data_IF_898096373040
#
_entry.id   IF_898096373040
#
_cell.length_a   1.000
_cell.length_b   1.000
_cell.length_c   1.000
_cell.angle_alpha   90.00
_cell.angle_beta   90.00
_cell.angle_gamma   90.00
#
_symmetry.space_group_name_H-M   'P 1'
#
loop_
_entity.id
_entity.type
_entity.pdbx_description
1 polymer ?
#
# COMPACT_ATOMS: atom_id res chain seq x y z
N UNK A 1 -21.83 10.44 60.60
CA UNK A 1 -21.13 11.04 60.23
C UNK A 1 -21.31 10.58 58.17
N UNK A 2 -21.93 11.52 57.94
CA UNK A 2 -22.24 11.38 56.24
C UNK A 2 -20.90 11.54 55.27
N UNK A 3 -20.05 10.87 54.86
CA UNK A 3 -19.42 11.47 53.85
C UNK A 3 -19.65 11.43 52.35
N UNK A 4 -21.22 12.21 52.80
CA UNK A 4 -21.48 12.57 51.39
C UNK A 4 -20.23 13.42 49.91
N UNK A 5 -19.11 12.90 49.95
CA UNK A 5 -18.05 13.46 48.85
C UNK A 5 -19.42 13.68 47.20
N UNK A 6 -19.57 14.56 47.00
CA UNK A 6 -19.84 15.34 46.15
C UNK A 6 -19.16 15.35 45.12
N UNK A 7 -19.42 13.71 44.32
CA UNK A 7 -19.21 13.45 43.01
C UNK A 7 -19.14 14.36 41.86
N UNK A 8 -18.53 15.96 41.96
CA UNK A 8 -18.82 16.37 41.14
C UNK A 8 -17.47 16.33 39.93
N UNK A 9 -18.28 15.31 38.82
CA UNK A 9 -17.90 14.64 38.00
C UNK A 9 -17.41 15.93 37.01
N UNK A 10 -16.29 16.52 37.18
CA UNK A 10 -15.64 17.65 36.59
C UNK A 10 -16.58 17.26 34.71
N UNK A 11 -17.37 17.50 34.61
CA UNK A 11 -17.52 17.73 33.21
C UNK A 11 -16.09 17.92 32.08
N UNK A 12 -15.40 17.05 31.53
CA UNK A 12 -14.45 17.05 30.55
C UNK A 12 -14.56 16.97 29.35
N UNK A 13 -14.94 17.91 28.42
CA UNK A 13 -15.37 18.54 27.18
C UNK A 13 -14.44 17.55 26.24
N UNK A 14 -13.13 16.53 26.70
CA UNK A 14 -12.20 15.85 26.08
C UNK A 14 -12.14 14.46 26.88
N UNK A 15 -13.33 14.32 27.88
CA UNK A 15 -13.52 12.74 27.93
C UNK A 15 -13.88 12.09 26.42
N UNK A 16 -12.92 11.09 26.42
CA UNK A 16 -13.59 10.31 25.57
C UNK A 16 -14.73 9.52 25.31
N UNK A 17 -15.99 10.04 24.48
CA UNK A 17 -16.97 9.60 24.37
C UNK A 17 -16.94 7.89 24.89
N UNK A 18 -17.12 7.22 26.35
CA UNK A 18 -17.12 5.96 26.95
C UNK A 18 -18.09 5.27 25.25
N UNK A 19 -17.50 4.84 24.48
CA UNK A 19 -18.34 3.81 23.56
C UNK A 19 -18.77 2.85 25.00
N UNK A 20 -19.82 2.70 24.93
CA UNK A 20 -20.48 1.70 25.62
C UNK A 20 -20.54 1.03 24.43
N UNK A 21 -19.99 0.16 23.78
CA UNK A 21 -19.79 -0.92 22.90
C UNK A 21 -20.99 -1.97 23.46
N UNK A 22 -21.91 -1.81 22.62
CA UNK A 22 -22.75 -3.15 22.61
C UNK A 22 -22.50 -4.55 22.38
N UNK A 23 -22.23 -5.01 23.20
CA UNK A 23 -21.47 -6.48 23.20
C UNK A 23 -22.47 -7.05 22.07
N UNK A 24 -23.74 -7.06 21.94
CA UNK A 24 -24.67 -7.54 21.07
C UNK A 24 -23.85 -7.16 19.56
N UNK A 25 -23.53 -8.48 18.78
CA UNK A 25 -23.64 -8.71 17.32
C UNK A 25 -24.60 -7.45 16.60
N UNK A 26 -24.22 -7.11 15.68
CA UNK A 26 -25.06 -6.10 14.76
C UNK A 26 -25.20 -6.68 13.41
N UNK A 27 -26.44 -7.30 13.31
CA UNK A 27 -26.68 -8.08 11.61
C UNK A 27 -27.48 -6.95 10.79
N UNK A 28 -26.28 -6.38 9.77
CA UNK A 28 -26.52 -5.78 8.37
C UNK A 28 -26.20 -5.83 7.58
N UNK A 29 -27.47 -5.81 6.46
CA UNK A 29 -27.46 -6.83 4.96
C UNK A 29 -27.35 -8.20 5.37
N UNK A 30 -27.53 -9.04 6.14
CA UNK A 30 -27.64 -10.13 6.54
C UNK A 30 -26.05 -10.51 7.32
N UNK A 31 -25.01 -9.22 7.35
CA UNK A 31 -23.69 -9.23 7.74
C UNK A 31 -23.59 -9.54 9.52
N UNK A 32 -23.28 -10.26 10.02
CA UNK A 32 -23.23 -10.38 11.14
C UNK A 32 -21.85 -9.94 11.79
N UNK A 33 -21.86 -8.19 12.30
CA UNK A 33 -20.74 -7.65 13.03
C UNK A 33 -20.26 -7.47 14.50
N UNK A 34 -19.00 -7.91 14.99
CA UNK A 34 -18.97 -8.16 16.35
C UNK A 34 -18.92 -6.42 16.18
N UNK A 35 -19.86 -6.50 18.11
CA UNK A 35 -20.77 -4.91 18.19
C UNK A 35 -19.80 -3.91 18.73
N UNK A 36 -18.36 -4.19 19.06
CA UNK A 36 -16.89 -3.69 19.09
C UNK A 36 -16.27 -3.35 17.91
N UNK A 37 -17.09 -3.84 16.64
CA UNK A 37 -16.16 -3.26 15.67
C UNK A 37 -16.23 -1.56 15.41
N UNK A 38 -15.57 -0.84 14.96
CA UNK A 38 -15.85 0.99 14.19
C UNK A 38 -16.20 0.23 12.80
N UNK A 39 -16.92 1.03 12.23
CA UNK A 39 -16.72 1.55 10.96
C UNK A 39 -15.29 1.07 9.73
N UNK A 40 -14.35 1.70 10.78
CA UNK A 40 -12.85 1.19 10.76
C UNK A 40 -12.22 1.05 9.38
N UNK A 41 -11.48 1.71 8.95
CA UNK A 41 -10.63 1.85 7.81
C UNK A 41 -10.88 1.18 6.57
N UNK A 42 -11.85 0.33 6.32
CA UNK A 42 -12.13 -0.34 5.18
C UNK A 42 -12.26 0.57 3.76
N UNK A 43 -12.93 1.87 4.21
CA UNK A 43 -12.26 2.44 3.19
C UNK A 43 -10.80 3.14 2.60
N UNK A 44 -10.39 2.72 3.82
CA UNK A 44 -8.65 3.18 3.36
C UNK A 44 -7.83 1.98 2.38
N UNK A 45 -8.59 0.79 2.46
CA UNK A 45 -8.10 -0.06 1.70
C UNK A 45 -8.20 0.45 0.32
N UNK A 46 -9.33 0.75 -0.55
CA UNK A 46 -9.38 1.27 -1.28
C UNK A 46 -8.14 2.39 -2.05
N UNK A 47 -8.25 3.41 -0.93
CA UNK A 47 -7.29 4.25 -1.23
C UNK A 47 -5.80 3.76 -1.18
N UNK A 48 -5.56 3.53 -0.46
CA UNK A 48 -4.19 2.20 -0.83
C UNK A 48 -3.73 1.19 -2.00
N UNK A 49 -5.01 1.20 -2.21
CA UNK A 49 -5.30 0.00 -3.77
C UNK A 49 -4.71 0.57 -5.17
N UNK A 50 -5.42 2.33 -5.11
CA UNK A 50 -5.23 3.19 -6.11
C UNK A 50 -3.58 4.16 -6.31
N UNK A 51 -3.20 4.16 -4.82
CA UNK A 51 -1.43 4.84 -4.48
C UNK A 51 -0.78 3.28 -5.18
N UNK A 52 -1.24 2.16 -4.52
CA UNK A 52 -0.14 1.34 -4.98
C UNK A 52 -0.26 0.79 -6.22
N UNK A 53 -1.65 1.25 -7.11
CA UNK A 53 -1.44 1.16 -8.66
C UNK A 53 -0.67 2.14 -9.38
N UNK A 54 -0.65 3.50 -8.83
CA UNK A 54 0.00 4.35 -9.31
C UNK A 54 1.40 4.52 -9.17
N UNK A 55 2.06 3.90 -8.09
CA UNK A 55 3.03 3.85 -7.71
C UNK A 55 3.65 2.72 -8.83
N UNK A 56 3.22 1.91 -8.80
CA UNK A 56 3.64 0.49 -9.49
C UNK A 56 3.62 0.55 -11.50
N UNK A 57 2.67 1.74 -11.56
CA UNK A 57 2.74 2.13 -13.14
C UNK A 57 4.08 3.05 -13.43
N UNK A 58 4.40 4.38 -12.20
CA UNK A 58 5.19 5.36 -11.82
C UNK A 58 6.66 4.43 -12.40
N UNK A 59 6.94 3.28 -11.31
CA UNK A 59 8.04 2.34 -11.50
C UNK A 59 8.45 1.59 -12.69
N UNK A 60 7.29 1.10 -12.83
CA UNK A 60 7.17 0.43 -14.55
C UNK A 60 7.47 0.94 -15.90
N UNK A 61 7.09 2.37 -15.69
CA UNK A 61 7.54 3.52 -16.63
C UNK A 61 8.95 3.62 -16.59
N UNK A 62 9.71 3.76 -14.87
CA UNK A 62 10.90 4.58 -14.79
C UNK A 62 11.81 3.01 -15.42
N UNK A 63 11.57 1.93 -14.54
CA UNK A 63 11.95 0.90 -15.15
C UNK A 63 12.43 0.21 -17.10
N UNK A 64 11.11 1.05 -17.86
CA UNK A 64 11.38 0.66 -19.22
C UNK A 64 12.31 1.86 -20.07
N UNK A 65 12.19 2.92 -19.02
CA UNK A 65 13.14 3.77 -19.56
C UNK A 65 14.47 3.84 -19.22
N UNK A 66 14.66 3.33 -18.27
CA UNK A 66 15.85 2.81 -17.29
C UNK A 66 16.63 1.74 -18.31
N UNK A 67 15.91 0.88 -18.97
CA UNK A 67 16.02 -0.39 -19.81
C UNK A 67 16.80 0.29 -21.27
N UNK A 68 15.96 0.96 -21.73
CA UNK A 68 15.95 1.78 -23.07
C UNK A 68 17.32 2.90 -22.82
N UNK A 69 17.59 3.35 -21.63
CA UNK A 69 18.65 4.21 -21.78
C UNK A 69 20.18 3.24 -21.38
N UNK A 70 20.34 2.06 -21.22
CA UNK A 70 21.02 1.03 -20.97
C UNK A 70 21.26 -0.14 -21.92
N UNK A 71 20.37 0.30 -23.12
CA UNK A 71 20.52 -0.13 -24.45
C UNK A 71 21.02 1.17 -25.37
N UNK A 72 20.80 2.50 -25.06
CA UNK A 72 21.17 2.88 -26.02
C UNK A 72 22.56 4.16 -25.98
N UNK A 73 22.81 4.07 -24.44
CA UNK A 73 23.74 4.97 -23.91
C UNK A 73 25.41 3.91 -24.61
N UNK A 74 25.66 2.66 -25.07
CA UNK A 74 26.69 2.54 -25.31
C UNK A 74 27.12 2.76 -26.80
N UNK A 75 26.15 2.96 -27.40
CA UNK A 75 25.99 3.67 -29.02
C UNK A 75 26.30 5.41 -29.09
N UNK A 76 25.48 5.95 -27.71
CA UNK A 76 25.67 7.26 -27.94
C UNK A 76 27.48 7.64 -27.26
N UNK A 77 27.72 6.93 -26.49
CA UNK A 77 29.15 7.00 -26.11
C UNK A 77 29.99 6.50 -26.69
N UNK A 78 30.20 5.59 -27.84
CA UNK A 78 31.16 5.49 -29.17
C UNK A 78 31.16 6.72 -29.98
N UNK A 79 29.78 7.25 -30.21
CA UNK A 79 29.88 8.51 -31.53
C UNK A 79 30.24 9.36 -30.60
N UNK A 80 30.02 9.97 -29.12
CA UNK A 80 30.96 11.10 -28.92
C UNK A 80 32.61 10.43 -28.45
N UNK A 81 32.81 9.53 -28.23
CA UNK A 81 34.13 9.36 -27.85
C UNK A 81 34.63 9.16 -29.30
N UNK A 82 33.84 8.89 -30.21
CA UNK A 82 35.15 9.19 -31.90
C UNK A 82 35.30 10.57 -32.06
N UNK A 83 34.69 11.57 -31.67
CA UNK A 83 34.19 13.14 -31.89
C UNK A 83 35.40 13.68 -30.85
N UNK A 84 35.53 13.09 -29.71
CA UNK A 84 36.26 14.20 -29.29
C UNK A 84 38.03 13.46 -28.75
N UNK A 85 38.01 12.63 -29.36
CA UNK A 85 39.43 11.63 -28.85
C UNK A 85 39.13 10.94 -27.93
N UNK A 86 38.83 10.89 -27.50
CA UNK A 86 38.48 10.09 -26.22
C UNK A 86 38.96 8.27 -25.91
N UNK A 87 39.92 8.41 -24.95
CA UNK A 87 40.14 6.52 -25.46
C UNK A 87 38.86 5.73 -25.10
N UNK A 88 38.94 4.54 -26.24
CA UNK A 88 37.63 4.11 -26.18
C UNK A 88 37.57 3.14 -24.68
N UNK A 89 36.61 2.98 -24.04
CA UNK A 89 36.47 2.36 -23.01
C UNK A 89 36.65 0.64 -23.10
N UNK A 90 37.14 0.25 -22.46
CA UNK A 90 37.50 -1.39 -22.81
C UNK A 90 36.39 -1.72 -22.43
N UNK A 91 35.97 -3.13 -23.20
CA UNK A 91 35.13 -4.02 -23.51
C UNK A 91 34.44 -4.08 -22.39
N UNK A 92 35.10 -4.98 -21.28
CA UNK A 92 34.75 -5.01 -20.04
C UNK A 92 33.85 -4.10 -19.33
N UNK A 93 34.68 -3.17 -19.07
CA UNK A 93 33.49 -2.13 -18.80
C UNK A 93 31.78 -1.61 -19.75
N UNK A 94 32.37 -1.45 -20.54
CA UNK A 94 30.78 -1.58 -21.18
C UNK A 94 30.04 -2.87 -20.83
N UNK A 95 30.06 -4.18 -21.18
CA UNK A 95 29.30 -5.00 -20.07
C UNK A 95 29.27 -4.95 -19.07
N UNK A 96 29.96 -4.91 -17.73
CA UNK A 96 29.74 -4.34 -16.95
C UNK A 96 28.63 -3.25 -16.85
N UNK A 97 28.61 -2.28 -17.37
CA UNK A 97 27.60 -1.17 -17.31
C UNK A 97 26.41 -1.30 -17.78
N UNK A 98 26.04 -2.33 -18.98
CA UNK A 98 24.79 -3.03 -19.47
C UNK A 98 24.45 -3.93 -18.12
N UNK A 99 25.04 -4.69 -17.40
CA UNK A 99 24.56 -5.62 -16.71
C UNK A 99 24.13 -5.43 -15.59
N UNK A 100 24.68 -4.13 -15.04
CA UNK A 100 24.33 -3.27 -13.51
C UNK A 100 23.38 -2.27 -13.82
N UNK A 101 23.22 -1.59 -15.06
CA UNK A 101 22.35 -0.65 -15.18
C UNK A 101 20.79 -1.83 -15.41
N UNK A 102 21.24 -2.18 -16.55
CA UNK A 102 20.01 -3.43 -17.02
C UNK A 102 19.85 -4.63 -15.85
N UNK A 103 20.06 -4.76 -15.14
CA UNK A 103 19.96 -5.55 -13.59
C UNK A 103 19.48 -4.55 -12.76
N UNK A 104 19.37 -3.57 -12.65
CA UNK A 104 18.62 -2.45 -11.72
C UNK A 104 17.15 -2.16 -12.13
N UNK A 105 16.97 -1.93 -13.88
CA UNK A 105 15.95 -1.96 -14.62
C UNK A 105 15.21 -3.42 -14.48
N UNK A 106 15.54 -4.92 -14.54
CA UNK A 106 14.87 -5.62 -14.12
C UNK A 106 14.46 -5.47 -12.73
N UNK A 107 15.10 -5.30 -11.95
CA UNK A 107 14.68 -5.21 -9.98
C UNK A 107 13.23 -4.35 -10.39
N UNK A 108 13.30 -3.28 -10.80
CA UNK A 108 12.45 -1.92 -10.79
C UNK A 108 11.15 -2.46 -11.85
N UNK A 109 11.05 -3.25 -12.46
CA UNK A 109 10.42 -3.85 -13.56
C UNK A 109 9.54 -5.43 -12.42
N UNK A 110 10.32 -5.73 -11.92
CA UNK A 110 9.72 -7.09 -10.74
C UNK A 110 8.73 -6.79 -9.83
N UNK A 111 9.40 -5.10 -9.15
CA UNK A 111 8.78 -4.56 -8.26
C UNK A 111 7.73 -3.95 -8.77
N UNK A 112 7.61 -3.09 -9.52
CA UNK A 112 6.47 -2.35 -10.22
C UNK A 112 5.49 -3.44 -10.70
N UNK A 113 5.56 -4.51 -11.53
CA UNK A 113 4.49 -5.36 -11.35
C UNK A 113 4.21 -6.09 -10.24
N UNK A 114 4.88 -6.10 -8.95
CA UNK A 114 4.44 -7.16 -8.05
C UNK A 114 3.66 -5.64 -7.09
N UNK A 115 4.14 -4.42 -7.34
CA UNK A 115 3.25 -3.25 -6.45
C UNK A 115 1.77 -3.29 -7.27
N UNK A 116 1.46 -3.55 -8.53
CA UNK A 116 0.45 -3.31 -9.91
C UNK A 116 -0.72 -4.36 -9.18
N UNK A 117 0.39 -5.83 -8.92
CA UNK A 117 -0.85 -6.42 -8.78
C UNK A 117 -1.11 -6.92 -7.35
N UNK A 118 -0.28 -6.34 -6.40
CA UNK A 118 -0.87 -5.95 -5.37
C UNK A 118 -1.71 -5.05 -5.17
N UNK A 119 -1.36 -3.99 -5.44
CA UNK A 119 -3.04 -2.96 -5.61
C UNK A 119 -4.20 -3.40 -6.22
N UNK A 120 -4.03 -4.01 -7.30
CA UNK A 120 -5.39 -5.17 -7.88
C UNK A 120 -6.23 -5.58 -7.10
N UNK A 121 -4.75 -6.75 -6.03
CA UNK A 121 -5.66 -7.33 -4.89
C UNK A 121 -6.40 -6.94 -4.23
N UNK A 122 -5.74 -5.92 -3.47
CA UNK A 122 -5.87 -5.12 -2.37
C UNK A 122 -7.41 -4.33 -2.79
N UNK A 123 -7.47 -3.99 -3.84
CA UNK A 123 -9.04 -3.39 -4.39
C UNK A 123 -10.14 -4.08 -4.20
N UNK A 124 -9.60 -5.76 -4.75
CA UNK A 124 -10.76 -7.21 -4.75
C UNK A 124 -10.82 -7.61 -3.84
N UNK A 125 -9.87 -7.35 -2.76
CA UNK A 125 -10.05 -8.19 -0.82
C UNK A 125 -9.79 -9.73 -1.04
N UNK A 126 -9.29 -10.40 -2.20
CA UNK A 126 -9.17 -11.53 -2.73
C UNK A 126 -7.64 -12.42 -1.77
N UNK A 127 -6.56 -11.25 -1.98
CA UNK A 127 -5.38 -12.55 -1.49
C UNK A 127 -4.79 -11.43 -0.09
N UNK A 128 -4.95 -11.16 1.05
CA UNK A 128 -4.04 -10.52 2.00
C UNK A 128 -2.45 -10.78 1.68
N UNK A 129 -1.92 -11.62 1.96
CA UNK A 129 -0.42 -12.19 1.96
C UNK A 129 0.13 -11.25 0.26
N UNK A 130 -0.60 -11.41 -0.76
CA UNK A 130 -0.33 -10.99 -1.89
C UNK A 130 -0.03 -9.26 -1.86
N UNK A 131 -1.11 -8.55 -1.42
CA UNK A 131 -0.40 -6.94 -1.37
C UNK A 131 0.59 -6.53 -0.26
N UNK A 132 0.74 -7.55 0.75
CA UNK A 132 2.03 -7.65 1.60
C UNK A 132 3.54 -8.09 0.95
N UNK A 133 3.10 -8.82 0.25
CA UNK A 133 4.12 -9.03 -0.77
C UNK A 133 4.75 -8.03 -1.39
N UNK A 134 3.77 -7.61 -2.18
CA UNK A 134 3.71 -6.28 -3.10
C UNK A 134 3.89 -5.13 -2.45
N UNK A 135 3.85 -4.63 -0.94
CA UNK A 135 4.39 -3.79 -0.11
C UNK A 135 6.14 -3.93 0.18
N UNK A 136 6.36 -5.18 0.20
CA UNK A 136 7.68 -5.94 0.75
C UNK A 136 8.45 -5.61 -0.71
N UNK A 137 7.53 -6.04 -1.78
CA UNK A 137 8.58 -5.57 -3.19
C UNK A 137 8.59 -4.13 -3.20
N UNK A 138 8.32 -3.21 -3.12
CA UNK A 138 7.78 -2.05 -3.06
C UNK A 138 9.28 -1.28 -2.42
N UNK A 139 9.31 -2.15 -0.87
CA UNK A 139 10.49 -1.65 -0.27
C UNK A 139 12.04 -2.05 -0.57
N UNK A 140 12.30 -3.24 -1.35
CA UNK A 140 13.35 -2.58 -2.22
C UNK A 140 13.83 -1.69 -3.27
N UNK A 141 13.02 -1.04 -3.34
CA UNK A 141 13.12 0.47 -4.51
C UNK A 141 13.57 1.83 -3.31
N UNK A 142 13.55 1.33 -1.95
CA UNK A 142 13.76 2.45 -1.00
C UNK A 142 15.59 2.94 -1.56
N UNK A 143 16.44 2.31 -1.78
CA UNK A 143 17.67 2.69 -2.83
C UNK A 143 17.79 3.72 -3.38
N UNK A 144 16.48 4.10 -4.19
CA UNK A 144 16.38 4.83 -5.31
C UNK A 144 15.86 6.50 -4.59
N UNK A 145 16.83 7.47 -4.62
CA UNK A 145 16.51 8.66 -3.64
C UNK A 145 15.24 9.39 -3.86
N UNK A 146 14.22 9.03 -5.29
CA UNK A 146 13.38 9.46 -5.60
C UNK A 146 12.35 9.25 -5.28
N UNK A 147 11.67 7.88 -5.05
CA UNK A 147 10.85 7.22 -4.63
C UNK A 147 10.78 6.36 -3.31
N UNK A 148 11.52 6.91 -2.74
CA UNK A 148 11.90 6.97 -0.96
C UNK A 148 11.20 7.51 -0.16
N UNK A 149 11.01 8.49 -0.06
CA UNK A 149 9.54 8.98 1.03
C UNK A 149 8.00 8.33 0.28
N UNK A 150 8.06 8.41 -0.44
CA UNK A 150 6.70 7.71 -1.43
C UNK A 150 6.54 6.06 -0.86
N UNK A 151 7.42 5.39 -1.14
CA UNK A 151 7.35 4.22 -0.91
C UNK A 151 7.62 3.58 0.46
N UNK A 152 8.21 4.43 1.18
CA UNK A 152 8.31 4.70 2.98
C UNK A 152 6.61 4.70 3.12
N UNK A 153 6.35 6.00 2.56
CA UNK A 153 4.94 6.70 3.23
C UNK A 153 3.61 5.48 3.25
N UNK A 154 4.04 4.64 1.99
CA UNK A 154 2.92 3.74 1.28
C UNK A 154 3.04 2.45 2.25
N UNK A 155 4.39 2.07 2.36
CA UNK A 155 4.54 1.12 3.32
C UNK A 155 4.17 1.46 4.63
N UNK A 156 4.60 1.98 5.51
CA UNK A 156 4.15 2.37 6.73
C UNK A 156 2.33 2.72 6.88
N UNK A 157 1.60 3.38 6.12
CA UNK A 157 0.65 3.31 5.81
C UNK A 157 -0.32 2.20 5.92
N UNK A 158 0.33 1.22 4.38
CA UNK A 158 -0.65 0.25 3.95
C UNK A 158 0.10 -0.90 5.30
N UNK A 159 0.84 -0.98 5.89
CA UNK A 159 0.88 -1.82 7.45
C UNK A 159 -0.18 -1.59 8.48
N UNK A 160 0.30 -0.54 8.40
CA UNK A 160 -1.20 0.12 9.59
C UNK A 160 -2.49 -0.07 8.80
N UNK A 161 -3.11 0.20 7.73
CA UNK A 161 -3.98 -0.26 7.40
C UNK A 161 -4.39 -2.10 7.49
N UNK A 162 -3.55 -2.76 6.77
CA UNK A 162 -3.72 -4.16 6.63
C UNK A 162 -3.77 -4.85 8.03
N UNK A 163 -3.24 -4.34 8.87
CA UNK A 163 -3.03 -4.98 10.44
C UNK A 163 -4.58 -4.79 11.51
N UNK A 164 -5.02 -3.95 10.56
CA UNK A 164 -6.52 -2.97 11.88
C UNK A 164 -7.26 -4.40 11.17
N UNK A 165 -8.00 -4.87 12.57
CA UNK A 165 -9.01 -5.86 12.85
C UNK A 165 -10.72 -6.04 11.92
N UNK A 166 -11.30 -4.89 11.42
CA UNK A 166 -11.95 -5.05 10.72
C UNK A 166 -11.67 -4.91 9.08
N UNK A 167 -10.12 -4.88 8.44
CA UNK A 167 -10.00 -5.25 7.29
C UNK A 167 -9.54 -6.37 7.35
N UNK A 168 -9.48 -7.07 8.20
CA UNK A 168 -9.13 -8.80 8.98
C UNK A 168 -10.24 -9.44 8.21
N UNK A 169 -11.25 -8.75 9.04
CA UNK A 169 -12.83 -8.96 8.77
C UNK A 169 -13.44 -9.49 7.67
N UNK A 170 -12.94 -8.27 7.42
CA UNK A 170 -13.52 -7.82 5.46
C UNK A 170 -12.74 -8.77 4.40
N UNK A 171 -11.62 -8.97 4.32
CA UNK A 171 -11.05 -10.19 3.81
C UNK A 171 -11.41 -11.30 3.74
N UNK A 172 -11.97 -11.95 5.24
CA UNK A 172 -12.73 -12.90 5.81
C UNK A 172 -14.03 -13.43 5.10
N UNK A 173 -14.68 -12.20 4.91
CA UNK A 173 -16.06 -11.83 4.18
C UNK A 173 -15.91 -11.95 2.66
N UNK A 174 -14.83 -11.80 2.14
CA UNK A 174 -14.61 -12.35 0.64
C UNK A 174 -14.57 -13.44 0.58
N UNK A 175 -13.75 -14.44 1.41
CA UNK A 175 -13.57 -15.30 1.18
C UNK A 175 -14.51 -16.30 1.68
N UNK A 176 -15.41 -15.83 2.56
CA UNK A 176 -16.85 -16.77 2.73
C UNK A 176 -18.06 -16.06 1.86
N UNK A 177 -17.44 -15.58 0.24
CA UNK A 177 -18.20 -15.71 -0.96
C UNK A 177 -18.62 -14.05 -0.66
N UNK A 178 -18.97 -13.29 0.00
CA UNK A 178 -19.41 -12.03 -0.16
C UNK A 178 -19.45 -11.21 -1.39
N UNK A 179 -20.12 -9.79 -1.73
CA UNK A 179 -19.32 -9.49 -2.81
C UNK A 179 -18.48 -7.91 -2.35
N UNK A 180 -17.94 -7.46 -3.38
CA UNK A 180 -17.19 -6.52 -2.83
C UNK A 180 -17.59 -5.16 -2.46
N UNK A 181 -18.95 -4.86 -3.25
CA UNK A 181 -20.13 -4.41 -2.90
C UNK A 181 -20.90 -3.69 -1.83
N UNK A 182 -21.17 -4.93 -1.28
CA UNK A 182 -22.30 -5.93 -0.09
C UNK A 182 -21.38 -5.45 0.74
N UNK A 183 -19.96 -5.59 0.94
CA UNK A 183 -19.00 -5.60 2.24
C UNK A 183 -19.02 -3.80 2.37
N UNK A 184 -18.77 -3.53 1.35
CA UNK A 184 -18.74 -1.89 1.27
C UNK A 184 -19.93 -1.29 1.93
N UNK A 185 -20.51 -1.75 1.36
CA UNK A 185 -22.27 -0.97 1.80
C UNK A 185 -22.59 -1.39 3.46
N UNK A 186 -22.09 -2.58 3.33
CA UNK A 186 -22.46 -3.32 5.06
C UNK A 186 -21.77 -1.92 6.35
N UNK A 187 -20.31 -1.77 5.81
CA UNK A 187 -19.31 -1.10 6.82
C UNK A 187 -19.85 0.38 6.06
N UNK A 188 -20.87 1.12 5.50
CA UNK A 188 -21.40 3.00 5.19
C UNK A 188 -22.19 2.47 6.07
N UNK A 189 -23.36 1.57 6.19
CA UNK A 189 -24.48 1.51 6.80
C UNK A 189 -24.02 1.53 7.97
N UNK A 190 -23.55 1.14 8.76
CA UNK A 190 -22.76 0.63 10.02
C UNK A 190 -21.86 2.37 10.91
N UNK A 191 -22.13 3.08 9.71
CA UNK A 191 -21.32 4.58 10.01
C UNK A 191 -22.44 5.28 10.68
N UNK A 192 -24.02 4.89 9.99
CA UNK A 192 -24.98 5.41 10.72
C UNK A 192 -25.55 5.27 11.40
N UNK A 193 -25.30 4.31 12.06
CA UNK A 193 -25.30 3.86 13.79
C UNK A 193 -24.37 3.73 14.96
N UNK A 194 -23.43 4.61 14.61
CA UNK A 194 -22.41 4.51 15.40
C UNK A 194 -21.84 6.24 15.35
N UNK A 195 -22.32 6.82 14.66
CA UNK A 195 -22.15 8.34 14.77
C UNK A 195 -23.45 9.15 15.50
#
# INVERSE_FOLDING_TARGET
MNNDSENDSVYNPYQPTEFVGTTEPITIGGITFPGNMRRGMVGHVQILGVLMIVHGIIDLLAAVFMMAYAWMMPGLMRQIGAGNGAKPMPPQAEWGMLLVMGGIGVVFLIAGVSNLLGGIWAIQFRRRPGVVVGLVAGFAMLLSCYCFPTSLALMIYGMFVMFSQPVIYAFSLRQQGHDVKEIQQSFLELRQYVG
#
